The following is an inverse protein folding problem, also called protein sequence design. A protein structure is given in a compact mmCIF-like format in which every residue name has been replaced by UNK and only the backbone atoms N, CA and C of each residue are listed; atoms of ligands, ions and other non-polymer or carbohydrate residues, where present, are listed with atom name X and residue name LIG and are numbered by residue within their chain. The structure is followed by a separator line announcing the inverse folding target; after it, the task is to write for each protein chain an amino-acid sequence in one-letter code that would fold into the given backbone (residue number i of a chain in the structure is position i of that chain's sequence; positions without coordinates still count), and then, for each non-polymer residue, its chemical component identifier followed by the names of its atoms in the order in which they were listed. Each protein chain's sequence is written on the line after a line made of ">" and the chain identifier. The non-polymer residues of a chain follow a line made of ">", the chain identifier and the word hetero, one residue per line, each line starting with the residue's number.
data_IF_673541518434
#
_entry.id   IF_673541518434
#
_cell.length_a   1.000
_cell.length_b   1.000
_cell.length_c   1.000
_cell.angle_alpha   90.00
_cell.angle_beta   90.00
_cell.angle_gamma   90.00
#
_symmetry.space_group_name_H-M   'P 1'
#
loop_
_entity.id
_entity.type
_entity.pdbx_description
1 polymer ?
#
# COMPACT_ATOMS: atom_id res chain seq x y z
N UNK A 1 9.08 19.55 17.47
CA UNK A 1 7.74 19.56 16.88
C UNK A 1 6.66 20.25 17.82
N UNK A 2 5.95 21.46 16.99
CA UNK A 2 4.86 22.15 17.97
C UNK A 2 3.81 21.00 17.65
N UNK A 3 2.98 20.50 18.73
CA UNK A 3 1.69 20.05 18.38
C UNK A 3 0.82 20.94 18.16
N UNK A 4 0.31 21.95 19.11
CA UNK A 4 -0.10 23.60 19.13
C UNK A 4 -0.19 23.92 17.57
N UNK A 5 0.92 23.98 16.77
CA UNK A 5 0.90 24.84 16.03
C UNK A 5 0.59 24.03 14.61
N UNK A 6 0.23 22.59 14.68
CA UNK A 6 0.32 21.82 13.60
C UNK A 6 -1.74 21.94 13.73
N UNK A 7 -2.22 21.93 14.91
CA UNK A 7 -3.13 21.09 14.88
C UNK A 7 -4.23 22.53 14.72
N UNK A 8 -3.75 24.01 15.01
CA UNK A 8 -4.01 25.34 14.48
C UNK A 8 -3.71 25.37 13.24
N UNK A 9 -3.25 25.12 12.29
CA UNK A 9 -3.07 25.08 11.00
C UNK A 9 -3.99 24.03 10.30
N UNK A 10 -4.57 22.55 11.46
CA UNK A 10 -5.10 21.94 10.81
C UNK A 10 -7.03 22.76 10.95
N UNK A 11 -7.14 22.99 11.86
CA UNK A 11 -8.35 23.87 12.36
C UNK A 11 -8.89 24.84 10.99
N UNK A 12 -7.67 25.45 10.85
CA UNK A 12 -7.91 26.41 10.27
C UNK A 12 -8.54 26.58 8.60
N UNK A 13 -8.62 25.01 8.04
CA UNK A 13 -8.85 24.91 6.54
C UNK A 13 -9.65 23.51 6.47
N UNK A 14 -10.89 23.68 7.96
CA UNK A 14 -11.75 22.48 8.09
C UNK A 14 -12.83 23.35 7.66
N UNK A 15 -13.71 22.65 7.30
CA UNK A 15 -15.52 23.19 7.06
C UNK A 15 -16.28 22.38 7.89
N UNK A 16 -17.55 22.94 8.28
CA UNK A 16 -18.43 21.87 9.52
C UNK A 16 -18.93 20.70 8.54
N UNK A 17 -18.70 20.12 7.33
CA UNK A 17 -19.58 19.39 6.51
C UNK A 17 -18.04 18.22 5.89
N UNK A 18 -17.18 17.94 6.46
CA UNK A 18 -16.07 17.33 5.97
C UNK A 18 -16.06 16.05 6.43
N UNK A 19 -15.76 15.01 5.28
CA UNK A 19 -15.81 13.54 5.37
C UNK A 19 -14.44 13.69 6.21
N UNK A 20 -14.84 11.90 6.87
CA UNK A 20 -13.41 11.87 8.22
C UNK A 20 -12.12 11.55 7.00
N UNK A 21 -12.21 11.18 6.01
CA UNK A 21 -11.29 10.54 4.70
C UNK A 21 -10.50 12.42 4.11
N UNK A 22 -11.44 13.08 3.78
CA UNK A 22 -10.61 14.33 3.30
C UNK A 22 -10.44 15.27 4.61
N UNK A 23 -10.51 15.16 5.87
CA UNK A 23 -10.25 15.40 7.52
C UNK A 23 -8.28 14.67 7.33
N UNK A 24 -8.65 13.57 7.21
CA UNK A 24 -7.03 12.68 7.27
C UNK A 24 -6.37 12.96 6.02
N UNK A 25 -7.07 13.08 5.00
CA UNK A 25 -6.03 13.82 3.50
C UNK A 25 -5.18 15.20 4.11
N UNK A 26 -5.93 15.93 4.38
CA UNK A 26 -5.70 17.50 4.43
C UNK A 26 -4.52 17.33 6.09
N UNK A 27 -5.27 16.85 7.05
CA UNK A 27 -4.11 16.74 8.21
C UNK A 27 -2.93 16.16 7.95
N UNK A 28 -2.83 15.22 6.89
CA UNK A 28 -1.13 14.28 6.23
C UNK A 28 -0.58 15.66 5.53
N UNK A 29 -1.64 16.51 4.69
CA UNK A 29 -1.07 17.14 3.55
C UNK A 29 -0.81 18.23 4.42
N UNK A 30 -1.38 18.97 5.84
CA UNK A 30 -0.73 20.23 6.57
C UNK A 30 0.54 19.55 7.72
N UNK A 31 0.26 18.05 7.63
CA UNK A 31 1.82 17.54 8.21
C UNK A 31 3.44 17.73 6.92
N UNK A 32 3.01 17.56 5.70
CA UNK A 32 3.42 17.51 4.61
C UNK A 32 4.19 18.60 4.48
N UNK A 33 3.19 19.58 4.59
CA UNK A 33 3.69 21.07 4.05
C UNK A 33 4.89 21.47 5.44
N UNK A 34 4.17 21.01 6.77
CA UNK A 34 5.68 21.59 8.12
C UNK A 34 6.94 20.66 7.79
N UNK A 35 7.18 20.04 6.70
CA UNK A 35 8.26 18.98 7.10
C UNK A 35 9.68 20.65 6.66
N UNK A 36 9.38 21.54 5.79
CA UNK A 36 9.92 22.77 5.79
C UNK A 36 10.34 23.34 7.25
N UNK A 37 9.21 23.33 8.50
CA UNK A 37 9.74 23.61 9.71
C UNK A 37 10.66 22.43 10.46
N UNK A 38 10.60 21.14 10.10
CA UNK A 38 11.21 20.19 10.67
C UNK A 38 10.85 18.51 9.97
N UNK A 39 11.94 18.01 9.51
CA UNK A 39 11.64 17.19 8.77
C UNK A 39 10.88 15.43 9.21
N UNK A 40 10.55 15.37 10.28
CA UNK A 40 9.86 14.21 11.25
C UNK A 40 8.15 14.88 11.10
N UNK A 41 7.87 15.75 10.33
CA UNK A 41 6.49 16.16 9.92
C UNK A 41 6.29 15.74 8.60
N UNK A 42 7.64 15.65 8.10
CA UNK A 42 7.02 14.18 6.62
C UNK A 42 7.49 12.83 7.38
N UNK A 43 7.55 12.51 8.19
CA UNK A 43 7.47 11.25 8.85
C UNK A 43 5.86 11.24 9.31
N UNK A 44 5.40 12.13 9.81
CA UNK A 44 4.01 11.86 10.63
C UNK A 44 2.79 12.49 9.31
N UNK A 45 2.91 12.96 8.36
CA UNK A 45 2.42 12.75 7.15
C UNK A 45 2.48 11.51 6.44
N UNK A 46 3.14 10.73 5.78
CA UNK A 46 3.64 9.47 5.37
C UNK A 46 2.63 8.87 6.84
N UNK A 47 3.21 8.47 8.13
CA UNK A 47 2.13 7.83 8.90
C UNK A 47 0.89 7.94 9.26
N UNK A 48 0.25 8.92 9.15
CA UNK A 48 -1.04 9.43 9.03
C UNK A 48 -1.88 8.69 8.09
N UNK A 49 -1.36 8.53 6.58
CA UNK A 49 -1.75 8.68 5.32
C UNK A 49 -1.40 6.46 5.82
N UNK A 50 -0.67 6.21 6.33
CA UNK A 50 -0.76 4.62 6.51
C UNK A 50 -1.38 4.37 7.48
N UNK A 51 -1.69 4.49 8.64
CA UNK A 51 -2.46 4.82 9.73
C UNK A 51 -3.77 4.12 8.87
N UNK A 52 -4.30 5.50 8.31
CA UNK A 52 -6.10 5.35 7.74
C UNK A 52 -5.66 3.98 6.76
N UNK A 53 -4.95 3.63 5.75
CA UNK A 53 -5.17 2.76 4.75
C UNK A 53 -5.22 1.42 5.63
N UNK A 54 -4.13 1.31 6.71
CA UNK A 54 -4.73 -0.09 7.46
C UNK A 54 -5.84 -0.12 8.06
N UNK A 55 -6.53 1.14 8.73
CA UNK A 55 -7.90 0.99 9.53
C UNK A 55 -9.00 0.43 7.96
N UNK A 56 -8.22 0.73 6.71
CA UNK A 56 -9.20 0.89 5.66
C UNK A 56 -9.17 -0.53 5.12
N UNK A 57 -8.22 -1.36 5.65
CA UNK A 57 -8.24 -2.93 4.90
C UNK A 57 -7.68 -3.72 5.65
N UNK A 58 -8.31 -5.05 4.92
CA UNK A 58 -8.01 -6.13 6.07
C UNK A 58 -6.74 -6.58 6.50
N UNK A 59 -6.64 -7.40 6.94
CA UNK A 59 -5.63 -7.30 8.54
C UNK A 59 -4.10 -8.37 7.11
N UNK A 60 -4.85 -9.40 6.62
CA UNK A 60 -3.91 -10.68 5.99
C UNK A 60 -3.66 -10.49 4.17
N UNK A 61 -2.37 -10.37 3.63
CA UNK A 61 -2.28 -10.51 1.80
C UNK A 61 -3.57 -11.68 1.22
N UNK A 62 -3.81 -12.65 1.95
CA UNK A 62 -4.60 -13.96 1.45
C UNK A 62 -5.84 -13.40 1.34
N UNK A 63 -7.11 -12.63 2.41
CA UNK A 63 -7.83 -11.78 2.53
C UNK A 63 -8.20 -10.92 1.54
N UNK A 64 -7.40 -10.06 1.47
CA UNK A 64 -7.07 -9.11 0.35
C UNK A 64 -7.12 -9.64 -1.14
N UNK A 65 -6.47 -10.22 -1.10
CA UNK A 65 -6.80 -11.23 -2.82
C UNK A 65 -7.77 -11.82 -2.76
N UNK A 66 -8.60 -12.65 -1.73
CA UNK A 66 -9.71 -12.77 -2.04
C UNK A 66 -10.89 -11.96 -2.47
N UNK A 67 -10.64 -10.71 -1.42
CA UNK A 67 -11.84 -9.83 -2.12
C UNK A 67 -12.25 -9.01 -2.82
N UNK A 68 -10.66 -8.92 -4.00
CA UNK A 68 -10.49 -8.29 -4.94
C UNK A 68 -10.63 -8.86 -5.80
N UNK A 69 -10.68 -10.71 -5.63
CA UNK A 69 -10.82 -11.82 -6.76
C UNK A 69 -12.51 -11.86 -6.78
N UNK A 70 -13.26 -11.64 -5.36
CA UNK A 70 -14.19 -12.19 -5.68
C UNK A 70 -15.59 -10.75 -5.91
N UNK A 71 -14.78 -9.28 -6.06
CA UNK A 71 -15.59 -8.28 -6.07
C UNK A 71 -14.89 -7.10 -6.96
N UNK A 72 -13.98 -7.64 -7.84
CA UNK A 72 -13.42 -6.93 -9.06
C UNK A 72 -12.97 -7.52 -10.00
N UNK A 73 -12.52 -7.40 -11.15
CA UNK A 73 -11.73 -8.24 -12.10
C UNK A 73 -10.73 -8.09 -12.51
N UNK A 74 -9.41 -8.13 -11.04
CA UNK A 74 -8.28 -7.83 -11.61
C UNK A 74 -7.38 -9.34 -12.03
N UNK A 75 -7.38 -10.41 -10.39
CA UNK A 75 -6.65 -11.24 -10.38
C UNK A 75 -7.59 -12.53 -11.51
N UNK A 76 -6.48 -12.87 -12.12
CA UNK A 76 -6.36 -14.34 -12.63
C UNK A 76 -6.89 -15.31 -11.81
N UNK A 77 -7.94 -16.50 -12.34
CA UNK A 77 -8.23 -17.55 -11.24
C UNK A 77 -6.80 -18.16 -10.79
N UNK A 78 -5.70 -18.62 -11.88
CA UNK A 78 -4.11 -19.03 -11.06
C UNK A 78 -3.66 -18.39 -10.41
N UNK A 79 -3.55 -17.06 -10.26
CA UNK A 79 -3.01 -16.38 -9.33
C UNK A 79 -3.96 -16.84 -8.17
N UNK A 80 -5.24 -16.57 -8.08
CA UNK A 80 -6.04 -16.36 -7.06
C UNK A 80 -5.50 -18.10 -6.39
N UNK A 81 -5.77 -19.26 -7.15
CA UNK A 81 -5.65 -20.02 -6.61
C UNK A 81 -3.81 -20.48 -5.77
N UNK A 82 -3.31 -20.09 -6.41
CA UNK A 82 -1.84 -20.16 -5.94
C UNK A 82 -1.40 -19.30 -4.45
N UNK A 83 -2.05 -17.82 -4.12
CA UNK A 83 -2.08 -17.56 -3.22
C UNK A 83 -3.09 -18.21 -1.80
N UNK A 84 -4.49 -18.62 -2.50
CA UNK A 84 -5.50 -19.65 -1.24
C UNK A 84 -4.51 -21.00 -1.20
N UNK A 85 -3.94 -21.68 -2.04
CA UNK A 85 -2.95 -22.63 -1.70
C UNK A 85 -2.09 -22.60 -0.80
N UNK A 86 -1.39 -21.30 -0.76
CA UNK A 86 -0.08 -20.73 0.10
C UNK A 86 -0.73 -20.17 1.18
N UNK A 87 -1.86 -19.21 1.45
CA UNK A 87 -1.88 -18.51 2.19
C UNK A 87 -1.49 -18.41 3.42
N UNK A 88 -1.20 -19.50 4.37
CA UNK A 88 -0.28 -19.52 5.78
C UNK A 88 0.63 -18.86 5.09
N UNK A 89 1.57 -19.48 4.87
CA UNK A 89 2.91 -19.27 4.16
C UNK A 89 2.91 -17.64 3.68
N UNK A 90 2.18 -17.00 2.54
CA UNK A 90 2.44 -15.74 2.54
C UNK A 90 1.83 -14.81 2.73
N UNK A 91 0.77 -15.32 4.04
CA UNK A 91 0.90 -14.47 5.29
C UNK A 91 1.39 -14.05 6.54
N UNK A 92 2.16 -15.29 6.20
CA UNK A 92 3.69 -14.98 7.68
C UNK A 92 4.58 -14.23 6.67
N UNK A 93 4.54 -14.34 5.78
CA UNK A 93 6.23 -13.87 4.84
C UNK A 93 6.15 -12.26 5.06
N UNK A 94 5.09 -11.40 5.03
CA UNK A 94 4.96 -10.20 4.95
C UNK A 94 5.37 -9.69 6.41
N UNK A 95 6.53 -8.32 6.32
CA UNK A 95 6.59 -7.73 7.20
C UNK A 95 6.05 -6.22 7.47
N UNK A 96 4.81 -5.73 7.24
CA UNK A 96 4.09 -4.94 7.53
C UNK A 96 5.00 -3.41 8.22
N UNK A 97 5.89 -4.09 9.20
CA UNK A 97 6.40 -2.92 9.86
C UNK A 97 7.13 -2.22 8.43
N UNK A 98 7.53 -2.87 7.78
CA UNK A 98 8.38 -1.69 6.52
C UNK A 98 7.85 -0.69 5.88
N UNK A 99 6.39 -0.77 6.03
CA UNK A 99 5.81 0.74 5.41
C UNK A 99 5.79 1.76 5.73
N UNK A 100 6.82 1.76 6.80
CA UNK A 100 7.19 2.80 7.72
C UNK A 100 8.03 3.70 6.72
N UNK A 101 8.92 3.17 6.24
CA UNK A 101 9.77 3.51 5.23
C UNK A 101 8.92 4.31 3.87
N UNK A 102 8.07 4.19 3.85
CA UNK A 102 7.01 4.82 2.51
C UNK A 102 7.27 6.43 3.18
N UNK A 103 7.21 7.34 2.24
CA UNK A 103 7.29 8.67 1.94
C UNK A 103 5.59 9.52 1.81
N UNK A 104 4.86 10.25 2.33
CA UNK A 104 4.13 10.68 1.94
C UNK A 104 3.65 11.10 0.57
N UNK A 105 4.42 11.30 -0.60
CA UNK A 105 4.76 11.29 -2.04
C UNK A 105 4.53 9.62 -2.25
N UNK A 106 5.16 8.88 -1.65
CA UNK A 106 5.33 7.61 -2.51
C UNK A 106 4.10 6.71 -2.09
N UNK A 107 3.56 7.13 -1.09
CA UNK A 107 1.85 6.76 -0.67
C UNK A 107 1.01 7.33 -1.81
N UNK A 108 1.19 8.47 -1.97
CA UNK A 108 0.18 9.35 -2.83
C UNK A 108 -0.21 8.39 -4.29
N UNK A 109 1.69 8.01 -4.97
CA UNK A 109 2.05 7.62 -5.89
C UNK A 109 1.47 6.31 -5.99
N UNK A 110 1.56 5.51 -5.30
CA UNK A 110 1.20 4.04 -4.70
C UNK A 110 -0.46 3.71 -5.23
N UNK A 111 -0.99 4.66 -3.87
CA UNK A 111 -2.49 4.69 -4.20
C UNK A 111 -3.23 5.06 -5.51
N UNK A 112 -2.73 6.25 -6.17
CA UNK A 112 -2.92 6.51 -7.53
C UNK A 112 -3.18 5.77 -8.52
N UNK A 113 -2.00 4.60 -8.59
CA UNK A 113 -1.26 4.02 -9.83
C UNK A 113 -1.32 2.60 -9.39
N UNK A 114 -0.66 2.20 -8.87
CA UNK A 114 -0.22 0.68 -8.40
C UNK A 114 -0.91 -0.36 -7.34
N UNK A 115 -1.20 0.36 -6.45
CA UNK A 115 -2.17 -0.49 -5.31
C UNK A 115 -3.63 -0.83 -5.86
N UNK A 116 -4.19 -2.00 -5.76
CA UNK A 116 -5.08 -2.44 -6.33
C UNK A 116 -6.69 -1.65 -5.53
N UNK A 117 -7.81 -1.70 -6.47
CA UNK A 117 -8.89 -0.76 -5.91
C UNK A 117 -9.93 -1.57 -5.96
N UNK A 118 -11.28 -1.57 -5.62
CA UNK A 118 -12.05 -2.24 -5.49
C UNK A 118 -13.54 -0.99 -5.10
N UNK A 119 -14.05 -0.76 -5.89
CA UNK A 119 -15.40 0.09 -6.31
C UNK A 119 -14.73 2.01 -6.10
N UNK A 120 -13.10 2.01 -6.42
CA UNK A 120 -12.59 3.29 -5.74
C UNK A 120 -12.35 3.28 -4.58
N UNK A 121 -12.40 2.69 -3.92
CA UNK A 121 -11.44 2.17 -2.41
C UNK A 121 -10.06 1.37 -2.60
N UNK A 122 -9.54 1.81 -1.85
CA UNK A 122 -7.83 0.98 -1.68
C UNK A 122 -8.38 -0.04 -1.54
N UNK A 123 -7.20 -1.22 -1.33
CA UNK A 123 -7.96 -3.01 -1.28
C UNK A 123 -6.29 -3.23 -0.46
N UNK A 124 -5.29 -2.94 -1.57
CA UNK A 124 -4.33 -3.61 -1.14
C UNK A 124 -2.97 -2.21 -0.20
N UNK A 125 -2.25 -2.71 0.81
CA UNK A 125 -1.01 -2.35 0.95
C UNK A 125 0.67 -2.22 -0.06
N UNK A 126 1.17 -1.14 0.23
CA UNK A 126 2.55 -1.28 -0.45
C UNK A 126 3.07 -2.76 -0.09
N UNK A 127 3.28 -3.80 1.28
CA UNK A 127 3.88 -4.64 1.08
C UNK A 127 3.10 -6.28 0.52
N UNK A 128 1.85 -5.83 -0.10
CA UNK A 128 0.86 -6.80 -0.74
C UNK A 128 1.53 -6.66 -1.78
N UNK A 129 1.58 -5.56 -2.71
CA UNK A 129 1.71 -5.11 -3.68
C UNK A 129 3.14 -5.77 -4.56
N UNK A 130 4.46 -5.61 -3.67
CA UNK A 130 5.72 -6.14 -3.53
C UNK A 130 5.43 -7.53 -3.25
N UNK A 131 4.86 -8.25 -2.57
CA UNK A 131 4.62 -9.93 -2.73
C UNK A 131 4.08 -10.22 -3.84
N UNK A 132 3.03 -9.55 -4.61
CA UNK A 132 1.55 -9.73 -5.85
C UNK A 132 3.44 -9.84 -6.70
N UNK A 133 3.99 -9.20 -6.52
CA UNK A 133 4.55 -8.91 -7.87
C UNK A 133 5.48 -10.12 -7.63
N UNK A 134 6.34 -10.17 -6.56
CA UNK A 134 7.39 -11.41 -6.40
C UNK A 134 6.78 -13.06 -6.59
N UNK A 135 5.79 -13.15 -6.03
CA UNK A 135 4.71 -14.09 -6.09
C UNK A 135 4.34 -14.64 -8.15
N UNK A 136 3.97 -13.15 -8.74
CA UNK A 136 3.83 -13.57 -10.15
C UNK A 136 5.24 -13.76 -10.85
N UNK A 137 6.17 -13.52 -10.62
CA UNK A 137 7.74 -13.89 -11.20
C UNK A 137 7.75 -15.18 -11.45
N UNK A 138 7.91 -15.50 -9.81
CA UNK A 138 8.25 -17.30 -9.17
C UNK A 138 7.36 -18.34 -8.91
N UNK A 139 6.11 -17.71 -8.89
CA UNK A 139 4.82 -18.74 -8.52
C UNK A 139 5.49 -19.83 -7.52
N UNK A 140 5.40 -21.28 -7.60
CA UNK A 140 5.74 -21.97 -7.16
C UNK A 140 7.02 -22.51 -6.27
N UNK A 141 7.91 -21.27 -7.28
CA UNK A 141 9.16 -21.49 -6.17
C UNK A 141 9.35 -20.69 -5.17
N UNK A 142 9.17 -21.08 -3.93
CA UNK A 142 9.01 -20.34 -2.31
C UNK A 142 10.42 -19.60 -2.34
N UNK A 143 11.45 -20.25 -2.39
CA UNK A 143 12.77 -19.77 -1.97
C UNK A 143 13.23 -18.51 -3.23
N UNK A 144 12.87 -18.49 -4.17
CA UNK A 144 13.75 -17.42 -4.86
C UNK A 144 12.55 -16.14 -4.66
N UNK A 145 10.83 -16.34 -4.54
CA UNK A 145 9.85 -15.83 -4.37
C UNK A 145 10.26 -15.15 -3.02
N UNK A 146 10.90 -15.68 -1.79
CA UNK A 146 11.14 -14.96 -0.54
C UNK A 146 11.89 -14.19 -0.62
N UNK A 147 13.32 -14.44 -1.25
CA UNK A 147 14.43 -13.74 -1.72
C UNK A 147 13.69 -12.22 -2.19
N UNK A 148 12.89 -12.46 -3.76
CA UNK A 148 12.61 -11.14 -4.14
C UNK A 148 12.31 -10.35 -3.58
N UNK A 149 10.89 -10.79 -2.40
CA UNK A 149 10.30 -9.78 -1.54
C UNK A 149 10.67 -9.36 -0.73
N UNK A 150 12.30 -10.26 -0.35
CA UNK A 150 12.84 -9.42 1.19
C UNK A 150 13.74 -8.40 -0.24
N UNK A 151 13.89 -8.23 -0.99
CA UNK A 151 14.92 -7.85 -1.79
C UNK A 151 13.80 -5.87 -2.27
N UNK A 152 12.71 -6.51 -2.41
CA UNK A 152 11.87 -5.39 -2.87
C UNK A 152 11.46 -4.86 -1.43
N UNK A 153 10.57 -5.51 -0.67
CA UNK A 153 10.64 -4.61 0.78
C UNK A 153 11.41 -3.83 1.52
N UNK A 154 13.01 -4.40 1.02
CA UNK A 154 14.27 -3.73 2.05
C UNK A 154 14.61 -2.70 0.42
N UNK A 155 13.92 -2.36 -0.38
CA UNK A 155 14.20 -0.97 -1.25
C UNK A 155 15.37 -1.28 -1.84
N UNK A 156 15.86 -2.79 -1.81
CA UNK A 156 17.62 -2.74 -2.94
C UNK A 156 17.10 -2.64 -4.21
N UNK A 157 16.12 -2.79 -4.86
CA UNK A 157 15.53 -2.09 -6.28
C UNK A 157 14.43 -2.73 -6.36
N UNK A 158 13.57 -2.11 -7.65
CA UNK A 158 12.29 -1.99 -8.27
C UNK A 158 12.27 -2.57 -9.44
N UNK A 159 10.63 -2.94 -9.76
CA UNK A 159 10.86 -3.62 -10.90
C UNK A 159 9.71 -2.13 -11.87
N UNK A 160 9.88 -2.53 -13.07
CA UNK A 160 9.67 -1.33 -14.08
C UNK A 160 7.78 -1.44 -13.93
N UNK A 161 7.64 -0.32 -13.92
CA UNK A 161 5.90 0.07 -13.69
C UNK A 161 5.17 -0.80 -14.46
N UNK A 162 5.16 -1.34 -15.35
CA UNK A 162 4.41 -2.28 -16.51
C UNK A 162 4.14 -3.94 -15.61
N UNK A 163 5.27 -4.14 -15.08
CA UNK A 163 5.31 -5.37 -14.48
C UNK A 163 4.58 -5.37 -12.57
N UNK A 164 5.02 -3.98 -12.16
CA UNK A 164 4.01 -3.81 -10.97
C UNK A 164 2.19 -3.86 -11.25
N UNK A 165 2.09 -3.31 -12.11
CA UNK A 165 0.61 -2.66 -12.79
C UNK A 165 -0.35 -3.74 -12.97
N UNK A 166 0.48 -5.08 -13.77
CA UNK A 166 0.34 -6.17 -14.28
C UNK A 166 0.55 -7.50 -13.74
N UNK A 167 1.20 -7.74 -12.66
CA UNK A 167 1.30 -8.95 -11.39
C UNK A 167 0.13 -9.24 -11.46
N UNK A 168 -0.09 -10.60 -11.44
CA UNK A 168 -1.48 -10.82 -10.43
C UNK A 168 -2.84 -11.05 -11.58
N UNK A 169 -2.41 -10.60 -12.88
CA UNK A 169 -4.02 -9.73 -14.04
C UNK A 169 -4.10 -10.91 -14.37
N UNK A 170 -5.36 -10.80 -15.00
CA UNK A 170 -6.05 -11.35 -15.83
C UNK A 170 -5.30 -12.02 -17.37
N UNK A 171 -4.56 -10.56 -17.67
CA UNK A 171 -3.64 -10.76 -18.80
C UNK A 171 -2.15 -10.01 -18.13
N UNK A 172 -1.23 -11.24 -17.83
CA UNK A 172 -0.56 -10.38 -17.12
C UNK A 172 0.53 -10.03 -18.10
N UNK A 173 0.51 -8.74 -18.60
CA UNK A 173 1.84 -7.85 -19.88
C UNK A 173 2.77 -7.60 -18.99
N UNK A 174 3.69 -8.08 -18.97
CA UNK A 174 5.26 -7.53 -17.67
C UNK A 174 6.14 -6.80 -18.54
N UNK A 175 5.99 -6.81 -19.68
CA UNK A 175 6.86 -5.93 -20.45
C UNK A 175 5.94 -5.08 -21.81
#
# INVERSE_FOLDING_TARGET
>A
MSADLFFSKIESGICEDVSFEDFINWAAEVAESMTIQHFKYGRLSAKILMDYLYDQTFNTFSEKVEYIYKHGDFFSEKFYKMVIKNKDLLDNLIDYSKDVSWTYFAILTLKRAYLLTVDGKTIERPQDMLLRVALQIHGEDIENLKETYSLLSNNVYTHASPTIFNSGSTKSQLA
#
